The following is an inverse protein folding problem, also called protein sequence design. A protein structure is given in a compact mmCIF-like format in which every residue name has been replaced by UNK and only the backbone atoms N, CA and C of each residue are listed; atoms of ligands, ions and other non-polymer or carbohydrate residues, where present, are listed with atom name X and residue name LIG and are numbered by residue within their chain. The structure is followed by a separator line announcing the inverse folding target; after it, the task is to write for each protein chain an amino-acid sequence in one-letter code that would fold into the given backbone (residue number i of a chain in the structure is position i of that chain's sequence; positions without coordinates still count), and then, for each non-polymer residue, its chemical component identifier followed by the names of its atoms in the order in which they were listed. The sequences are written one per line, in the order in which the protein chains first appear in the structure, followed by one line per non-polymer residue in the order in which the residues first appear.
data_IF_866371794792
#
_entry.id   IF_866371794792
#
_cell.length_a   1.000
_cell.length_b   1.000
_cell.length_c   1.000
_cell.angle_alpha   90.00
_cell.angle_beta   90.00
_cell.angle_gamma   90.00
#
_symmetry.space_group_name_H-M   'P 1'
#
loop_
_entity.id
_entity.type
_entity.pdbx_description
1 polymer ?
#
# COMPACT_ATOMS: atom_id res chain seq x y z
N UNK A 1 12.35 -11.29 3.54
CA UNK A 1 11.68 -10.41 4.31
C UNK A 1 10.26 -9.36 3.98
N UNK A 2 10.19 -8.97 3.19
CA UNK A 2 9.17 -8.01 3.11
C UNK A 2 7.26 -8.11 2.81
N UNK A 3 7.53 -9.92 2.48
CA UNK A 3 6.47 -10.53 2.25
C UNK A 3 5.19 -10.43 3.30
N UNK A 4 6.22 -10.32 5.12
CA UNK A 4 5.04 -9.95 5.65
C UNK A 4 4.69 -9.07 6.44
N UNK A 5 5.23 -7.95 5.64
CA UNK A 5 5.23 -6.39 6.33
C UNK A 5 4.01 -5.73 6.26
N UNK A 6 2.89 -6.00 5.13
CA UNK A 6 1.78 -5.79 5.16
C UNK A 6 0.88 -6.23 6.65
N UNK A 7 0.91 -7.24 6.97
CA UNK A 7 -0.04 -8.28 7.66
C UNK A 7 0.92 -7.57 9.13
N UNK A 8 1.83 -7.53 9.33
CA UNK A 8 2.20 -6.42 10.74
C UNK A 8 1.85 -5.57 10.58
N UNK A 9 2.02 -4.79 9.77
CA UNK A 9 1.89 -3.38 10.09
C UNK A 9 0.11 -3.16 10.25
N UNK A 10 -0.80 -3.85 9.36
CA UNK A 10 -2.06 -4.07 9.54
C UNK A 10 -2.14 -4.12 10.81
N UNK A 11 -1.85 -5.35 11.56
CA UNK A 11 -1.72 -5.07 13.18
C UNK A 11 -1.64 -4.15 14.30
N UNK A 12 -0.68 -3.63 13.88
CA UNK A 12 -0.53 -1.98 14.24
C UNK A 12 -1.01 -1.11 14.38
N UNK A 13 -1.53 -0.63 12.84
CA UNK A 13 -2.62 0.62 12.52
C UNK A 13 -3.47 0.34 13.46
N UNK A 14 -4.09 1.65 14.17
CA UNK A 14 -5.14 1.48 15.08
C UNK A 14 -6.59 1.25 13.55
N UNK A 15 -7.54 0.81 14.32
CA UNK A 15 -9.15 0.56 13.40
C UNK A 15 -9.33 1.97 12.77
N UNK A 16 -9.64 2.26 11.35
CA UNK A 16 -10.26 3.64 11.27
C UNK A 16 -8.69 4.49 10.68
N UNK A 17 -7.88 3.98 11.21
CA UNK A 17 -6.27 4.47 11.38
C UNK A 17 -5.42 4.46 9.88
N UNK A 18 -4.68 5.41 9.67
CA UNK A 18 -3.40 5.40 8.84
C UNK A 18 -2.41 4.88 8.37
N UNK A 19 -1.77 4.43 7.42
CA UNK A 19 -0.48 3.57 7.39
C UNK A 19 0.07 4.64 5.68
N UNK A 20 0.83 5.32 5.72
CA UNK A 20 1.69 6.21 4.59
C UNK A 20 2.92 5.46 4.52
N UNK A 21 3.12 4.88 3.32
CA UNK A 21 4.38 3.92 2.52
C UNK A 21 4.75 4.88 1.87
N UNK A 22 6.41 4.99 1.93
CA UNK A 22 6.84 5.73 1.04
C UNK A 22 8.08 4.59 0.42
N UNK A 23 8.43 4.46 -0.71
CA UNK A 23 8.90 3.64 -1.46
C UNK A 23 9.91 4.66 -2.46
N UNK A 24 10.95 3.49 -2.53
CA UNK A 24 11.91 3.73 -4.24
C UNK A 24 11.86 2.68 -4.62
N UNK A 25 11.74 1.51 -3.89
CA UNK A 25 12.11 -0.01 -4.38
C UNK A 25 11.31 -0.97 -5.42
N UNK A 26 9.69 0.32 -4.87
CA UNK A 26 8.96 -0.70 -5.88
C UNK A 26 7.50 0.15 -6.55
N UNK A 27 6.77 0.11 -7.31
CA UNK A 27 6.47 0.78 -8.33
C UNK A 27 4.95 0.97 -7.41
N UNK A 28 4.27 2.47 -7.35
CA UNK A 28 3.06 2.53 -7.01
C UNK A 28 2.07 1.02 -7.14
N UNK A 29 2.12 0.43 -8.25
CA UNK A 29 1.11 -0.51 -8.01
C UNK A 29 1.08 -1.73 -7.25
N UNK A 30 2.76 -2.11 -7.27
CA UNK A 30 3.52 -3.21 -6.58
C UNK A 30 2.95 -3.05 -4.97
N UNK A 31 3.08 -1.57 -4.56
CA UNK A 31 3.18 -1.59 -3.18
C UNK A 31 1.30 -2.02 -2.70
N UNK A 32 0.12 -1.24 -3.48
CA UNK A 32 -0.98 -1.34 -3.33
C UNK A 32 -1.41 -2.92 -3.72
N UNK A 33 -0.88 -3.59 -4.31
CA UNK A 33 -0.57 -4.81 -4.65
C UNK A 33 -0.30 -5.74 -3.04
N UNK A 34 0.48 -5.50 -2.81
CA UNK A 34 0.91 -5.93 -1.75
C UNK A 34 0.53 -5.75 -0.35
N UNK A 35 0.13 -4.58 -0.17
CA UNK A 35 -0.87 -3.90 0.94
C UNK A 35 -2.45 -4.61 1.12
N UNK A 36 -2.98 -4.20 -0.07
CA UNK A 36 -4.51 -4.57 -0.14
C UNK A 36 -4.79 -6.14 -0.44
N UNK A 37 -3.72 -6.61 -0.54
CA UNK A 37 -3.70 -8.22 -1.24
C UNK A 37 -4.53 -9.10 -0.10
N UNK A 38 -5.33 -10.41 0.03
CA UNK A 38 -5.86 -10.75 0.84
C UNK A 38 -5.37 -12.05 0.67
N UNK A 39 -5.18 -12.84 2.19
CA UNK A 39 -4.66 -13.64 2.48
C UNK A 39 -5.36 -15.19 2.24
N UNK A 40 -5.31 -16.21 2.16
CA UNK A 40 -5.66 -17.37 1.48
C UNK A 40 -6.29 -18.03 2.94
N UNK A 41 -7.37 -17.65 3.32
CA UNK A 41 -7.81 -17.95 5.21
C UNK A 41 -9.01 -16.78 5.96
N UNK A 42 -8.22 -15.94 5.23
CA UNK A 42 -8.74 -14.20 5.63
C UNK A 42 -10.41 -14.62 5.48
N UNK A 43 -11.15 -14.33 6.62
CA UNK A 43 -12.56 -14.22 6.24
C UNK A 43 -13.40 -12.82 5.56
N UNK A 44 -14.18 -13.13 5.25
CA UNK A 44 -14.61 -11.82 4.49
C UNK A 44 -14.84 -10.49 5.32
N UNK A 45 -15.12 -11.31 6.44
CA UNK A 45 -15.50 -9.72 7.75
C UNK A 45 -14.15 -9.37 7.89
N UNK A 46 -12.78 -9.58 7.98
CA UNK A 46 -11.64 -8.95 8.34
C UNK A 46 -11.47 -7.56 8.20
N UNK A 47 -10.81 -7.13 9.06
CA UNK A 47 -10.26 -5.66 8.60
C UNK A 47 -9.16 -5.90 8.07
N UNK A 48 -9.24 -5.08 6.84
CA UNK A 48 -7.67 -4.87 5.69
C UNK A 48 -7.20 -3.25 5.51
N UNK A 49 -6.30 -3.39 4.62
CA UNK A 49 -5.87 -1.88 4.53
C UNK A 49 -6.87 -1.57 2.62
N UNK A 50 -7.29 -0.56 2.48
CA UNK A 50 -7.07 0.09 1.07
C UNK A 50 -6.45 1.45 1.37
N UNK A 51 -6.51 1.12 -0.27
CA UNK A 51 -5.99 2.94 -0.56
C UNK A 51 -6.95 4.03 -0.14
N UNK A 52 -5.92 4.84 0.39
CA UNK A 52 -7.05 6.02 0.76
C UNK A 52 -6.76 7.41 -0.16
N UNK A 53 -5.39 7.35 -0.63
CA UNK A 53 -4.38 8.65 -0.92
C UNK A 53 -3.53 7.98 -1.59
N UNK A 54 -2.78 8.78 -2.67
CA UNK A 54 -1.23 9.18 -3.07
C UNK A 54 -1.12 10.50 -3.14
N UNK A 55 0.68 10.14 -3.25
CA UNK A 55 0.87 11.68 -3.60
C UNK A 55 1.79 11.71 -4.89
N UNK A 56 1.57 12.33 -5.37
CA UNK A 56 2.24 13.24 -7.04
C UNK A 56 3.11 13.88 -6.98
N UNK A 57 4.69 12.62 -7.96
CA UNK A 57 5.55 13.42 -7.64
C UNK A 57 6.25 13.67 -8.99
N UNK A 58 7.06 14.49 -9.10
CA UNK A 58 7.31 14.67 -10.54
C UNK A 58 8.19 13.63 -11.51
N UNK A 59 7.34 13.60 -12.44
CA UNK A 59 7.79 12.54 -13.24
C UNK A 59 8.80 12.49 -14.24
N UNK A 60 10.15 11.66 -14.41
CA UNK A 60 11.01 12.32 -15.25
C UNK A 60 10.66 11.20 -16.51
N UNK A 61 10.66 12.01 -17.61
CA UNK A 61 10.36 10.87 -19.22
C UNK A 61 11.96 10.64 -19.58
N UNK A 62 12.00 9.35 -19.95
CA UNK A 62 13.24 9.07 -21.03
C UNK A 62 13.23 7.96 -22.07
N UNK A 63 13.44 8.52 -23.27
CA UNK A 63 13.07 7.56 -24.60
C UNK A 63 11.93 6.80 -24.26
N UNK A 64 10.26 8.06 -23.95
CA UNK A 64 9.34 7.06 -23.98
C UNK A 64 8.82 6.77 -22.74
N UNK A 65 9.70 6.01 -21.53
CA UNK A 65 9.21 5.97 -20.76
C UNK A 65 9.05 6.91 -19.37
N UNK A 66 8.12 6.90 -18.72
CA UNK A 66 8.06 7.69 -16.93
C UNK A 66 8.58 7.02 -16.28
N UNK A 67 9.84 7.68 -15.43
CA UNK A 67 9.67 7.12 -14.24
C UNK A 67 9.85 8.07 -13.58
N UNK A 68 9.51 7.45 -11.96
CA UNK A 68 9.56 8.34 -10.97
C UNK A 68 10.26 7.70 -9.43
N UNK A 69 11.21 8.26 -8.66
CA UNK A 69 12.26 7.97 -8.32
C UNK A 69 11.70 7.34 -6.81
N UNK A 70 10.82 7.60 -6.55
CA UNK A 70 9.87 7.42 -5.60
C UNK A 70 8.63 7.40 -5.19
N UNK A 71 7.27 6.41 -4.90
CA UNK A 71 6.06 6.74 -4.59
C UNK A 71 5.94 6.35 -3.32
N UNK A 72 4.38 7.27 -3.03
CA UNK A 72 4.27 7.24 -1.50
C UNK A 72 2.54 7.07 -1.84
N UNK A 73 2.40 6.08 -1.00
CA UNK A 73 0.69 5.31 -0.94
C UNK A 73 0.50 5.54 0.69
N UNK A 74 -0.65 6.11 0.69
CA UNK A 74 -1.77 6.45 2.28
C UNK A 74 -2.72 5.08 2.17
N UNK A 75 -2.65 4.30 3.08
CA UNK A 75 -3.65 3.42 2.96
C UNK A 75 -4.41 3.47 4.52
N UNK A 76 -5.57 3.42 4.15
CA UNK A 76 -6.65 3.30 5.63
C UNK A 76 -7.48 2.30 6.07
N UNK A 77 -6.54 1.70 7.34
CA UNK A 77 -7.15 0.09 7.92
C UNK A 77 -9.37 0.05 7.89
N UNK A 78 -9.74 -0.22 7.52
CA UNK A 78 -11.13 -0.38 7.44
C UNK A 78 -11.57 -1.39 8.06
N UNK A 79 -12.75 -1.53 8.91
CA UNK A 79 -13.07 -2.42 9.36
C UNK A 79 -14.06 -3.39 8.64
N UNK A 80 -13.89 -4.95 8.69
CA UNK A 80 -14.87 -5.96 7.58
C UNK A 80 -16.19 -5.11 7.73
N UNK A 81 -16.85 -5.05 6.51
CA UNK A 81 -18.33 -5.28 6.10
C UNK A 81 -19.07 -6.64 6.78
#
# INVERSE_FOLDING_TARGET
MCERYPEIVRGLVRREGFLVVTSCNWTEEELIKWFTRREAGENEGGDRLVVWDRVEYPKFRFGGQEGQGVCTVCFRRVSGS
#
